data_IF_691833850192
#
_entry.id   IF_691833850192
#
_cell.length_a   1.000
_cell.length_b   1.000
_cell.length_c   1.000
_cell.angle_alpha   90.00
_cell.angle_beta   90.00
_cell.angle_gamma   90.00
#
_symmetry.space_group_name_H-M   'P 1'
#
loop_
_entity.id
_entity.type
_entity.pdbx_description
1 polymer ?
#
# COMPACT_ATOMS: atom_id res chain seq x y z
N UNK A 1 6.96 -22.76 -57.06
CA UNK A 1 7.10 -23.52 -55.53
C UNK A 1 7.77 -22.32 -54.75
N UNK A 2 6.78 -21.14 -54.35
CA UNK A 2 6.96 -19.95 -53.02
C UNK A 2 6.84 -20.46 -52.40
N UNK A 3 7.76 -20.51 -50.92
CA UNK A 3 7.64 -21.08 -49.60
C UNK A 3 7.45 -19.47 -49.00
N UNK A 4 6.41 -19.25 -48.34
CA UNK A 4 5.82 -18.13 -47.12
C UNK A 4 6.84 -18.28 -46.25
N UNK A 5 7.37 -17.21 -45.11
CA UNK A 5 7.78 -17.47 -44.06
C UNK A 5 6.88 -17.93 -42.75
N UNK A 6 7.23 -19.11 -42.42
CA UNK A 6 6.99 -19.09 -40.71
C UNK A 6 6.58 -18.42 -39.92
N UNK A 7 6.44 -17.60 -39.63
CA UNK A 7 6.26 -16.31 -38.32
C UNK A 7 5.06 -16.00 -37.87
N UNK A 8 3.60 -16.40 -38.01
CA UNK A 8 2.57 -15.41 -37.83
C UNK A 8 1.72 -16.77 -36.97
N UNK A 9 2.06 -17.81 -37.06
CA UNK A 9 1.50 -18.46 -35.46
C UNK A 9 1.99 -18.36 -34.66
N UNK A 10 2.99 -18.62 -34.21
CA UNK A 10 3.66 -18.63 -33.12
C UNK A 10 3.58 -17.45 -32.13
N UNK A 11 3.41 -16.35 -32.59
CA UNK A 11 3.06 -15.15 -31.55
C UNK A 11 1.82 -14.88 -31.57
N UNK A 12 0.44 -15.55 -31.58
CA UNK A 12 -1.06 -15.64 -31.67
C UNK A 12 -0.79 -16.38 -30.66
N UNK A 13 -0.07 -17.67 -30.38
CA UNK A 13 -0.24 -18.39 -29.15
C UNK A 13 -0.08 -17.50 -27.57
N UNK A 14 1.46 -17.51 -28.08
CA UNK A 14 1.97 -16.77 -26.55
C UNK A 14 1.27 -15.29 -26.02
N UNK A 15 0.67 -14.53 -27.46
CA UNK A 15 -0.10 -13.31 -26.69
C UNK A 15 -1.09 -14.06 -25.93
N UNK A 16 -1.90 -15.48 -26.15
CA UNK A 16 -2.86 -15.82 -25.45
C UNK A 16 -2.99 -16.21 -24.00
N UNK A 17 -1.48 -16.50 -24.15
CA UNK A 17 -0.99 -17.43 -22.87
C UNK A 17 -0.91 -16.07 -21.79
N UNK A 18 -0.41 -14.94 -22.24
CA UNK A 18 -0.59 -13.36 -21.34
C UNK A 18 -2.03 -12.91 -20.81
N UNK A 19 -2.95 -13.56 -21.68
CA UNK A 19 -4.32 -12.68 -21.02
C UNK A 19 -4.32 -12.99 -20.02
N UNK A 20 -4.24 -14.43 -19.62
CA UNK A 20 -4.80 -14.90 -18.32
C UNK A 20 -4.08 -15.26 -17.32
N UNK A 21 -2.63 -14.37 -17.49
CA UNK A 21 -1.75 -14.44 -16.09
C UNK A 21 -1.53 -12.51 -15.89
N UNK A 22 -1.54 -13.02 -14.31
CA UNK A 22 -0.73 -11.60 -13.97
C UNK A 22 0.22 -11.56 -14.18
N UNK A 23 0.88 -10.22 -14.91
CA UNK A 23 2.43 -9.36 -14.80
C UNK A 23 3.15 -9.36 -13.62
N UNK A 24 3.97 -9.73 -13.09
CA UNK A 24 5.13 -9.04 -12.59
C UNK A 24 4.50 -8.24 -11.04
N UNK A 25 4.15 -6.74 -12.49
CA UNK A 25 4.20 -5.71 -11.63
C UNK A 25 2.72 -5.59 -10.81
N UNK A 26 1.79 -6.67 -11.29
CA UNK A 26 0.57 -6.82 -10.88
C UNK A 26 0.41 -7.20 -9.65
N UNK A 27 1.07 -8.22 -9.44
CA UNK A 27 1.17 -9.00 -8.19
C UNK A 27 2.19 -8.28 -7.63
N UNK A 28 2.96 -7.72 -7.12
CA UNK A 28 3.90 -6.79 -6.58
C UNK A 28 3.23 -5.59 -5.55
N UNK A 29 2.10 -4.88 -6.91
CA UNK A 29 1.02 -3.80 -6.30
C UNK A 29 0.07 -4.98 -5.41
N UNK A 30 -0.59 -5.60 -5.58
CA UNK A 30 -1.77 -6.10 -5.05
C UNK A 30 -0.98 -6.92 -3.82
N UNK A 31 0.38 -7.48 -3.46
CA UNK A 31 0.87 -7.37 -2.02
C UNK A 31 1.37 -6.32 -1.70
N UNK A 32 1.80 -5.53 -1.96
CA UNK A 32 2.22 -4.05 -1.28
C UNK A 32 1.01 -3.62 -0.90
N UNK A 33 -0.02 -3.25 -1.86
CA UNK A 33 -1.26 -3.12 -1.07
C UNK A 33 -1.99 -3.79 -0.06
N UNK A 34 -1.94 -5.02 -0.25
CA UNK A 34 -2.56 -6.03 0.75
C UNK A 34 -1.71 -5.32 2.49
N UNK A 35 -0.46 -5.35 2.11
CA UNK A 35 0.33 -5.52 3.37
C UNK A 35 0.15 -3.80 3.73
N UNK A 36 -0.23 -3.36 2.93
CA UNK A 36 -0.87 -1.79 3.76
C UNK A 36 -1.71 -1.91 3.95
N UNK A 37 -2.33 -2.72 3.40
CA UNK A 37 -4.09 -2.75 5.02
C UNK A 37 -4.26 -3.57 5.75
N UNK A 38 -2.69 -4.21 6.35
CA UNK A 38 -2.72 -4.38 7.56
C UNK A 38 -2.06 -3.65 8.60
N UNK A 39 -1.69 -2.53 7.95
CA UNK A 39 -1.27 -1.20 8.85
C UNK A 39 0.37 -1.63 8.96
N UNK A 40 0.67 -2.18 8.05
CA UNK A 40 2.51 -2.82 8.23
C UNK A 40 3.72 -2.03 8.15
N UNK A 41 4.56 -1.49 8.73
CA UNK A 41 5.66 -0.58 8.75
C UNK A 41 6.60 -2.07 8.46
N UNK A 42 7.76 -1.05 7.44
CA UNK A 42 8.86 -1.51 6.73
C UNK A 42 10.11 -1.72 7.71
N UNK A 43 10.30 -2.40 7.85
CA UNK A 43 11.32 -2.70 9.04
C UNK A 43 12.64 -2.41 8.73
N UNK A 44 13.23 -1.80 7.57
CA UNK A 44 14.51 -1.42 6.63
C UNK A 44 14.21 -2.17 5.06
N UNK A 45 15.42 -2.15 4.62
CA UNK A 45 15.54 -2.92 3.31
C UNK A 45 15.25 -4.52 3.13
N UNK A 46 14.52 -4.32 1.83
CA UNK A 46 14.17 -5.80 1.32
C UNK A 46 12.87 -5.89 1.72
N UNK A 47 11.86 -7.02 1.97
CA UNK A 47 10.83 -7.30 2.11
C UNK A 47 10.31 -7.15 3.70
N UNK A 48 10.98 -6.97 4.67
CA UNK A 48 10.79 -7.34 5.51
C UNK A 48 9.72 -5.60 6.68
N UNK A 49 8.73 -6.85 7.00
CA UNK A 49 7.61 -5.88 7.80
C UNK A 49 7.11 -6.20 9.08
N UNK A 50 7.05 -5.04 9.89
CA UNK A 50 6.53 -5.33 11.44
C UNK A 50 4.69 -5.30 10.77
N UNK A 51 3.64 -6.55 11.43
CA UNK A 51 2.25 -6.41 11.12
C UNK A 51 1.74 -6.70 12.29
N UNK A 52 0.75 -5.77 13.03
CA UNK A 52 0.19 -5.41 14.18
C UNK A 52 -0.25 -6.81 14.46
N UNK A 53 -0.75 -7.58 16.01
CA UNK A 53 -1.22 -8.72 16.25
C UNK A 53 -2.37 -8.93 15.75
N UNK A 54 -3.03 -7.55 15.49
CA UNK A 54 -4.59 -7.85 15.60
C UNK A 54 -5.19 -8.08 13.61
N UNK A 55 -4.10 -7.98 13.24
CA UNK A 55 -4.10 -8.46 11.41
C UNK A 55 -3.23 -10.03 11.30
N UNK A 56 -3.16 -10.53 12.56
CA UNK A 56 -2.69 -11.94 12.10
C UNK A 56 -3.52 -12.88 11.46
N UNK A 57 -5.36 -12.49 11.55
CA UNK A 57 -6.31 -13.34 10.45
C UNK A 57 -5.96 -13.00 8.90
N UNK A 58 -4.98 -11.94 8.73
CA UNK A 58 -4.92 -10.77 6.90
C UNK A 58 -3.89 -11.88 7.17
N UNK A 59 -2.93 -12.05 7.97
CA UNK A 59 -1.69 -12.16 7.46
C UNK A 59 -1.87 -13.86 7.02
N UNK A 60 -2.44 -14.87 7.66
CA UNK A 60 -2.57 -16.01 7.47
C UNK A 60 -3.51 -15.83 6.31
N UNK A 61 -4.21 -15.10 5.55
CA UNK A 61 -4.63 -15.30 4.24
C UNK A 61 -4.23 -15.10 3.40
N UNK A 62 -3.10 -13.63 3.57
CA UNK A 62 -1.92 -13.62 2.76
C UNK A 62 -0.92 -14.60 2.51
N UNK A 63 -0.46 -15.70 3.67
CA UNK A 63 0.63 -17.02 3.33
C UNK A 63 -0.43 -17.83 2.53
N UNK A 64 -1.15 -17.75 2.65
CA UNK A 64 -2.22 -19.08 2.08
C UNK A 64 -2.17 -18.78 0.59
N UNK A 65 -2.37 -17.08 0.24
CA UNK A 65 -2.95 -16.60 -0.96
C UNK A 65 -1.17 -17.05 -1.78
N UNK A 66 0.04 -16.45 -0.73
CA UNK A 66 1.38 -16.49 -1.64
C UNK A 66 1.66 -18.34 -2.05
N UNK A 67 1.09 -18.82 -1.21
CA UNK A 67 1.25 -20.44 -1.23
C UNK A 67 0.51 -20.74 -2.89
N UNK A 68 -0.80 -20.33 -2.79
CA UNK A 68 -1.60 -20.50 -4.03
C UNK A 68 -0.61 -20.20 -4.80
N UNK A 69 -0.43 -18.72 -4.71
CA UNK A 69 0.34 -18.29 -5.97
C UNK A 69 1.60 -19.20 -6.39
N UNK A 70 2.21 -19.30 -6.08
CA UNK A 70 3.76 -20.61 -6.03
C UNK A 70 3.20 -21.79 -6.68
N UNK A 71 2.18 -22.69 -6.26
CA UNK A 71 1.51 -23.60 -6.75
C UNK A 71 0.89 -23.49 -7.81
N UNK A 72 0.77 -22.55 -8.29
CA UNK A 72 -0.18 -22.03 -9.63
C UNK A 72 0.68 -21.38 -10.76
N UNK A 73 1.99 -21.13 -10.46
CA UNK A 73 3.29 -20.56 -11.12
C UNK A 73 4.16 -21.79 -12.26
N UNK A 74 3.07 -21.35 -13.48
CA UNK A 74 3.24 -22.02 -14.76
C UNK A 74 5.24 -21.31 -14.94
N UNK A 75 5.84 -20.49 -14.69
CA UNK A 75 6.84 -20.11 -14.78
C UNK A 75 7.82 -20.44 -14.10
N UNK A 76 8.09 -21.59 -13.59
CA UNK A 76 8.84 -22.23 -12.07
C UNK A 76 10.14 -22.05 -13.32
N UNK A 77 11.42 -22.12 -12.47
CA UNK A 77 12.71 -22.13 -13.27
C UNK A 77 13.30 -22.75 -12.80
N UNK A 78 13.83 -24.01 -12.90
CA UNK A 78 15.22 -24.73 -12.06
C UNK A 78 16.49 -23.91 -11.52
N UNK A 79 16.32 -23.83 -10.08
CA UNK A 79 17.30 -23.14 -9.27
C UNK A 79 16.53 -21.70 -8.56
N UNK A 80 15.80 -21.27 -9.09
CA UNK A 80 14.50 -20.04 -8.64
C UNK A 80 13.89 -20.23 -6.74
N UNK A 81 14.20 -19.90 -6.35
CA UNK A 81 13.85 -19.74 -4.97
C UNK A 81 12.29 -19.68 -5.03
N UNK A 82 11.30 -20.64 -4.70
CA UNK A 82 9.41 -20.40 -4.29
C UNK A 82 9.89 -18.99 -3.98
N UNK A 83 8.50 -18.71 -4.20
CA UNK A 83 7.29 -17.15 -3.65
C UNK A 83 7.17 -17.70 -2.48
N UNK A 84 7.31 -17.21 -1.29
CA UNK A 84 7.65 -17.38 0.30
C UNK A 84 7.38 -16.49 0.78
N UNK A 85 6.42 -17.07 1.82
CA UNK A 85 6.23 -15.69 3.37
C UNK A 85 6.05 -16.37 4.32
N UNK A 86 7.21 -15.90 5.11
CA UNK A 86 7.84 -16.27 6.41
C UNK A 86 7.14 -15.42 7.75
N UNK A 87 6.30 -15.71 8.85
CA UNK A 87 5.99 -14.59 9.58
C UNK A 87 6.75 -15.35 10.90
N UNK A 88 7.76 -14.52 11.53
CA UNK A 88 7.97 -14.80 13.05
C UNK A 88 7.43 -13.75 13.76
N UNK A 89 7.26 -14.22 15.01
CA UNK A 89 6.63 -13.92 16.08
C UNK A 89 7.78 -12.31 17.37
N UNK A 90 7.69 -11.14 17.67
CA UNK A 90 8.73 -10.34 18.07
C UNK A 90 8.17 -10.39 19.19
N UNK A 91 9.50 -10.83 20.51
CA UNK A 91 9.21 -10.60 21.56
C UNK A 91 9.13 -9.15 22.01
N UNK A 92 7.55 -9.18 22.81
CA UNK A 92 7.42 -7.32 22.84
C UNK A 92 8.53 -6.77 24.52
N UNK A 93 9.39 -6.66 23.69
CA UNK A 93 10.83 -5.72 25.00
C UNK A 93 10.95 -4.31 24.67
N UNK A 94 11.25 -3.29 25.77
CA UNK A 94 11.83 -1.97 25.21
C UNK A 94 12.60 -1.90 24.34
N UNK A 95 13.60 -2.97 23.94
CA UNK A 95 14.58 -2.70 22.80
C UNK A 95 13.46 -2.84 21.52
N UNK A 96 13.43 -3.60 21.52
CA UNK A 96 11.96 -3.84 20.26
C UNK A 96 10.98 -2.65 20.16
N UNK A 97 10.59 -2.12 20.91
CA UNK A 97 9.23 -1.12 20.85
C UNK A 97 9.96 -0.10 20.31
N UNK A 98 11.36 -0.01 20.95
CA UNK A 98 12.06 1.27 20.13
C UNK A 98 12.57 1.29 18.61
N UNK A 99 12.67 -0.05 18.69
CA UNK A 99 13.42 -0.13 17.10
C UNK A 99 11.97 -0.08 16.18
N UNK A 100 11.03 -0.43 16.73
CA UNK A 100 9.78 -0.36 16.10
C UNK A 100 9.16 1.34 15.55
N UNK A 101 9.38 2.06 17.01
CA UNK A 101 8.66 2.92 16.55
C UNK A 101 9.92 3.84 15.62
N UNK A 102 11.35 3.54 15.72
CA UNK A 102 12.35 4.44 14.45
C UNK A 102 12.29 3.61 13.17
N UNK A 103 11.29 2.78 13.49
CA UNK A 103 11.27 2.34 11.99
C UNK A 103 9.69 3.02 11.01
N UNK A 104 8.48 3.10 11.93
CA UNK A 104 7.53 3.41 12.23
C UNK A 104 7.29 5.24 11.67
N UNK A 105 8.41 6.12 12.94
CA UNK A 105 8.97 7.67 11.91
C UNK A 105 9.42 7.36 10.59
N UNK A 106 10.20 6.61 10.38
CA UNK A 106 10.74 7.00 8.36
C UNK A 106 9.81 6.40 7.71
N UNK A 107 8.74 5.49 8.42
CA UNK A 107 7.68 4.58 7.07
C UNK A 107 6.58 6.07 6.87
N UNK A 108 6.26 6.58 8.01
CA UNK A 108 4.96 7.37 8.16
C UNK A 108 5.28 8.95 7.52
N UNK A 109 7.06 9.08 8.21
CA UNK A 109 7.26 10.81 7.01
C UNK A 109 7.37 10.66 5.80
N UNK A 110 7.80 9.65 4.75
CA UNK A 110 7.75 9.10 3.64
C UNK A 110 6.33 9.18 3.45
N UNK A 111 5.44 8.68 3.84
CA UNK A 111 3.65 8.65 3.63
C UNK A 111 3.07 10.16 3.73
N UNK A 112 3.83 10.80 4.94
CA UNK A 112 3.14 11.88 5.35
C UNK A 112 3.21 12.69 3.88
N UNK A 113 4.96 12.81 3.38
CA UNK A 113 5.66 13.96 2.27
C UNK A 113 4.74 13.15 0.51
N UNK A 114 4.50 12.66 0.77
CA UNK A 114 3.74 11.62 -0.39
C UNK A 114 2.24 11.62 -0.25
N UNK A 115 1.44 12.28 0.63
CA UNK A 115 0.39 12.68 1.12
C UNK A 115 0.18 14.09 0.81
N UNK A 116 1.01 14.68 1.45
CA UNK A 116 1.24 16.58 1.55
C UNK A 116 0.89 16.84 -0.51
N UNK A 117 2.01 16.22 -1.17
CA UNK A 117 2.39 16.52 -2.33
C UNK A 117 1.31 16.45 -3.15
N UNK A 118 0.52 15.25 -3.16
CA UNK A 118 -0.45 14.84 -3.91
C UNK A 118 -1.65 15.53 -3.69
N UNK A 119 -1.34 15.99 -2.37
CA UNK A 119 -3.21 16.99 -1.98
C UNK A 119 -2.77 18.03 -2.30
N UNK A 120 -1.59 18.35 -2.27
CA UNK A 120 -1.38 20.29 -2.47
C UNK A 120 -1.52 19.98 -4.09
N UNK A 121 -0.87 19.35 -4.53
CA UNK A 121 -1.18 19.30 -6.20
C UNK A 121 -2.89 19.16 -7.03
N UNK A 122 -3.39 18.12 -5.86
CA UNK A 122 -4.98 18.72 -6.03
C UNK A 122 -5.61 19.70 -6.06
N UNK A 123 -5.06 20.62 -4.66
CA UNK A 123 -5.24 21.73 -4.44
C UNK A 123 -5.28 23.02 -5.68
N UNK A 124 -4.24 23.08 -6.04
CA UNK A 124 -3.46 23.85 -7.07
C UNK A 124 -3.98 23.43 -8.01
N UNK A 125 -4.19 22.52 -8.79
CA UNK A 125 -4.45 22.36 -9.95
C UNK A 125 -6.22 22.08 -10.14
N UNK A 126 -6.72 22.88 -9.16
CA UNK A 126 -8.34 22.94 -9.24
C UNK A 126 -9.17 21.70 -9.56
N UNK A 127 -8.66 20.37 -8.93
CA UNK A 127 -9.49 19.25 -9.42
C UNK A 127 -11.34 19.43 -8.97
N UNK A 128 -11.71 18.92 -9.68
CA UNK A 128 -13.20 19.10 -9.94
C UNK A 128 -14.10 18.13 -9.25
N UNK A 129 -13.45 17.11 -8.93
CA UNK A 129 -13.93 16.12 -7.99
C UNK A 129 -14.22 15.28 -6.67
N UNK A 130 -15.23 15.64 -6.23
CA UNK A 130 -15.53 15.37 -4.83
C UNK A 130 -15.18 14.19 -4.41
N UNK A 131 -15.46 12.88 -5.23
CA UNK A 131 -15.08 11.60 -4.97
C UNK A 131 -13.29 11.78 -4.71
N UNK A 132 -12.31 12.29 -5.42
CA UNK A 132 -11.01 12.07 -5.66
C UNK A 132 -10.31 12.99 -4.01
N UNK A 133 -11.41 13.87 -3.66
CA UNK A 133 -10.91 14.29 -2.43
C UNK A 133 -11.42 13.52 -1.44
N UNK A 134 -12.44 12.96 -1.48
CA UNK A 134 -12.97 11.97 -0.39
C UNK A 134 -11.92 11.21 0.08
N UNK A 135 -11.51 10.47 -1.18
CA UNK A 135 -10.56 9.24 -1.24
C UNK A 135 -9.25 9.45 -0.26
N UNK A 136 -8.49 10.89 -0.45
CA UNK A 136 -7.52 11.48 0.19
C UNK A 136 -8.04 11.89 1.95
N UNK A 137 -9.24 12.22 1.83
CA UNK A 137 -9.09 12.47 3.38
C UNK A 137 -9.24 11.23 3.96
N UNK A 138 -9.84 10.71 3.50
CA UNK A 138 -10.23 9.19 3.96
C UNK A 138 -8.86 8.11 4.53
N UNK A 139 -7.60 8.58 3.19
CA UNK A 139 -6.11 8.12 3.28
C UNK A 139 -5.79 8.88 4.52
N UNK A 140 -5.86 10.02 5.11
CA UNK A 140 -5.39 11.08 6.33
C UNK A 140 -5.81 10.59 7.00
N UNK A 141 -7.00 9.97 7.17
CA UNK A 141 -8.10 9.42 8.28
C UNK A 141 -7.17 8.55 9.06
N UNK A 142 -6.86 7.50 7.63
CA UNK A 142 -6.63 6.11 7.75
C UNK A 142 -5.16 6.33 8.45
N UNK A 143 -4.34 7.30 8.03
CA UNK A 143 -2.66 7.23 8.19
C UNK A 143 -2.74 7.57 9.93
N UNK A 144 -3.94 8.46 10.15
CA UNK A 144 -3.77 9.20 11.82
C UNK A 144 -4.04 8.24 12.71
N UNK A 145 -5.21 6.82 12.53
CA UNK A 145 -5.82 5.69 12.74
C UNK A 145 -3.96 4.62 13.12
N UNK A 146 -3.98 4.77 12.11
CA UNK A 146 -2.52 4.18 12.08
C UNK A 146 -1.75 4.43 13.33
N UNK A 147 -0.89 5.69 13.16
CA UNK A 147 -0.30 6.28 14.56
C UNK A 147 -0.75 5.82 15.59
N UNK A 148 -2.41 6.26 16.13
CA UNK A 148 -2.84 5.99 17.67
C UNK A 148 -2.73 4.61 17.48
N UNK A 149 -3.01 3.33 16.57
CA UNK A 149 -2.71 2.14 16.56
C UNK A 149 -1.21 1.70 17.15
N UNK A 150 -0.24 2.23 16.69
CA UNK A 150 0.81 2.02 17.08
C UNK A 150 1.61 2.70 18.09
N UNK A 151 0.82 3.88 18.94
CA UNK A 151 1.10 4.65 19.98
C UNK A 151 0.68 3.55 21.18
N UNK A 152 -0.06 2.70 21.10
CA UNK A 152 -0.89 1.61 21.88
C UNK A 152 -0.28 0.30 21.79
N UNK A 153 0.62 0.10 20.71
CA UNK A 153 1.09 -0.99 20.69
C UNK A 153 2.84 -1.00 21.10
N UNK A 154 3.08 0.30 21.00
CA UNK A 154 4.82 0.64 21.47
C UNK A 154 4.67 1.06 22.92
N UNK A 155 3.32 1.31 23.68
CA UNK A 155 3.12 1.67 24.68
C UNK A 155 4.00 2.88 25.09
N UNK A 156 3.83 4.37 23.91
CA UNK A 156 4.36 5.82 23.76
C UNK A 156 3.87 6.26 22.89
N UNK A 157 3.88 7.76 23.63
CA UNK A 157 3.09 8.79 22.46
C UNK A 157 4.07 9.08 21.46
N UNK A 158 3.69 9.09 20.24
CA UNK A 158 4.85 9.22 18.76
C UNK A 158 4.44 10.52 18.23
N UNK A 159 4.94 12.18 19.62
CA UNK A 159 5.14 12.85 19.21
C UNK A 159 6.15 13.59 18.19
N UNK A 160 7.27 12.81 17.27
CA UNK A 160 7.91 13.62 16.42
C UNK A 160 7.11 13.56 15.47
N UNK A 161 5.96 13.54 15.39
CA UNK A 161 5.36 13.68 13.94
C UNK A 161 4.34 14.21 13.93
N UNK A 162 4.14 15.28 15.08
CA UNK A 162 2.30 16.03 15.58
C UNK A 162 2.63 17.26 14.62
N UNK A 163 3.73 17.87 14.47
CA UNK A 163 3.78 19.02 13.46
C UNK A 163 3.46 18.40 11.71
N UNK A 164 3.71 17.45 11.57
CA UNK A 164 3.79 17.11 9.89
C UNK A 164 2.17 16.59 10.05
N UNK A 165 1.21 15.63 10.90
CA UNK A 165 0.25 15.21 11.05
C UNK A 165 -0.39 16.43 11.26
N UNK A 166 -0.36 17.65 12.16
CA UNK A 166 -1.03 18.65 12.25
C UNK A 166 -1.10 19.88 10.44
N UNK A 167 -0.04 19.49 9.78
CA UNK A 167 0.08 20.15 8.23
C UNK A 167 -0.98 19.13 7.67
N UNK A 168 -1.17 18.05 7.86
CA UNK A 168 -2.09 16.88 7.01
C UNK A 168 -3.35 17.32 7.60
N UNK A 169 -4.12 17.81 8.66
CA UNK A 169 -4.90 18.06 9.00
C UNK A 169 -5.70 19.18 8.15
N UNK A 170 -4.86 19.79 8.53
CA UNK A 170 -4.82 21.51 7.82
C UNK A 170 -5.70 21.08 6.35
N UNK A 171 -4.49 20.75 5.11
CA UNK A 171 -5.06 20.10 3.87
C UNK A 171 -6.52 19.08 3.66
N UNK A 172 -6.40 18.02 4.76
CA UNK A 172 -7.62 17.37 4.73
C UNK A 172 -8.81 18.18 5.16
N UNK A 173 -9.09 19.23 6.31
CA UNK A 173 -9.91 20.15 6.19
C UNK A 173 -10.42 21.22 4.83
N UNK A 174 -9.15 21.57 3.84
CA UNK A 174 -9.37 22.09 3.01
C UNK A 174 -9.73 21.38 1.64
N UNK A 175 -9.67 19.91 2.04
CA UNK A 175 -10.51 19.35 1.14
C UNK A 175 -11.88 18.60 0.81
N UNK A 176 -12.40 19.11 2.30
CA UNK A 176 -13.50 19.05 2.77
C UNK A 176 -14.39 20.09 2.30
N UNK A 177 -14.12 21.39 2.82
CA UNK A 177 -14.32 22.50 2.31
C UNK A 177 -14.77 22.25 0.44
N UNK A 178 -13.56 21.85 -0.09
CA UNK A 178 -13.80 22.33 -1.52
C UNK A 178 -14.52 21.07 -1.85
N UNK A 179 -14.93 19.96 -1.28
CA UNK A 179 -15.37 18.53 -1.76
C UNK A 179 -16.61 18.97 -1.34
N UNK A 180 -17.26 19.65 -0.36
CA UNK A 180 -18.67 20.20 -0.03
C UNK A 180 -19.19 21.57 -1.15
N UNK A 181 -18.53 21.92 -1.44
CA UNK A 181 -18.35 23.39 -2.36
C UNK A 181 -18.88 23.09 -3.90
N UNK A 182 -18.50 21.82 -4.33
CA UNK A 182 -18.44 20.93 -5.21
C UNK A 182 -19.81 20.64 -5.16
N UNK A 183 -20.19 20.06 -4.03
CA UNK A 183 -21.66 18.80 -4.24
C UNK A 183 -22.69 19.89 -4.33
N UNK A 184 -22.70 21.06 -3.80
CA UNK A 184 -23.53 22.35 -3.72
C UNK A 184 -24.03 22.76 -5.29
N UNK A 185 -22.63 23.06 -5.34
CA UNK A 185 -22.78 23.22 -7.50
C UNK A 185 -23.50 22.62 -8.22
N UNK A 186 -22.92 21.22 -7.52
CA UNK A 186 -23.67 19.97 -8.78
C UNK A 186 -25.48 19.70 -8.39
N UNK A 187 -25.90 20.06 -7.33
CA UNK A 187 -26.56 19.73 -6.54
C UNK A 187 -27.65 20.87 -7.14
N UNK A 188 -27.31 21.99 -7.31
CA UNK A 188 -28.49 23.34 -8.02
C UNK A 188 -28.20 23.62 -9.41
N UNK A 189 -27.21 22.62 -10.26
CA UNK A 189 -27.40 22.59 -11.80
C UNK A 189 -28.36 21.34 -12.59
#
# INVERSE_FOLDING_TARGET
>A
MINGPPGAASNLSATRSYQDCAGRRQIETLLENYVGSMQAVKMGRGHVYFVPRDFIPKLQVFEDFVELLEEHNQLHRPGRDPLDVNSIFVVDDAKQRQKMAAAFYRSVRKEIAEYEERVTNLIQNGSQSPKIMERWITRIEGLEQKKQNYEDILKRELTDLDEEFTSLRYLSDELRIRSAGLRSQQRAA
#
